data_IF_872462110632
#
_entry.id   IF_872462110632
#
_cell.length_a   1.000
_cell.length_b   1.000
_cell.length_c   1.000
_cell.angle_alpha   90.00
_cell.angle_beta   90.00
_cell.angle_gamma   90.00
#
_symmetry.space_group_name_H-M   'P 1'
#
loop_
_entity.id
_entity.type
_entity.pdbx_description
1 polymer ?
#
# COMPACT_ATOMS: atom_id res chain seq x y z
N UNK A 1 22.43 -41.05 18.74
CA UNK A 1 21.55 -40.14 18.19
C UNK A 1 21.02 -40.58 17.28
N UNK A 2 19.83 -41.00 17.15
CA UNK A 2 19.17 -42.10 16.29
C UNK A 2 18.18 -41.23 15.09
N UNK A 3 18.13 -41.97 13.84
CA UNK A 3 18.01 -42.01 12.48
C UNK A 3 16.67 -41.97 12.70
N UNK A 4 15.64 -42.27 13.62
CA UNK A 4 14.55 -41.94 14.42
C UNK A 4 13.89 -40.77 14.43
N UNK A 5 14.94 -40.19 15.13
CA UNK A 5 14.96 -38.51 15.98
C UNK A 5 15.22 -37.74 15.02
N UNK A 6 15.73 -38.12 13.96
CA UNK A 6 16.35 -37.18 12.84
C UNK A 6 14.92 -37.34 11.61
N UNK A 7 14.25 -38.89 11.49
CA UNK A 7 13.30 -38.44 10.55
C UNK A 7 11.98 -37.62 11.15
N UNK A 8 11.88 -37.68 12.27
CA UNK A 8 10.40 -36.86 13.22
C UNK A 8 11.03 -35.79 13.32
N UNK A 9 12.42 -35.28 13.29
CA UNK A 9 12.27 -33.68 13.68
C UNK A 9 12.26 -33.29 12.29
N UNK A 10 12.90 -33.83 11.01
CA UNK A 10 12.79 -33.52 9.91
C UNK A 10 10.87 -33.91 9.22
N UNK A 11 10.33 -34.54 9.66
CA UNK A 11 8.67 -34.65 9.29
C UNK A 11 8.00 -33.49 9.60
N UNK A 12 8.37 -33.07 11.32
CA UNK A 12 7.82 -31.97 11.66
C UNK A 12 8.20 -30.49 11.59
N UNK A 13 9.30 -30.35 10.91
CA UNK A 13 9.57 -29.50 10.24
C UNK A 13 9.22 -29.31 8.75
N UNK A 14 8.45 -30.61 7.93
CA UNK A 14 7.71 -30.54 7.10
C UNK A 14 6.19 -29.74 7.23
N UNK A 15 5.56 -30.52 8.29
CA UNK A 15 4.10 -29.75 8.66
C UNK A 15 3.91 -28.62 8.83
N UNK A 16 4.61 -27.45 9.09
CA UNK A 16 5.05 -26.16 9.80
C UNK A 16 4.99 -25.26 8.46
N UNK A 17 4.90 -26.45 6.86
CA UNK A 17 5.45 -25.26 5.82
C UNK A 17 3.48 -25.48 5.32
N UNK A 18 3.25 -24.49 4.59
CA UNK A 18 1.74 -24.39 3.97
C UNK A 18 2.06 -23.61 2.78
N UNK A 19 0.98 -24.29 1.86
CA UNK A 19 1.39 -23.01 0.36
C UNK A 19 -0.14 -22.54 0.63
N UNK A 20 -0.13 -21.16 0.62
CA UNK A 20 -1.12 -20.14 0.71
C UNK A 20 -1.41 -19.67 -0.10
N UNK A 21 -2.27 -18.91 -1.08
CA UNK A 21 -2.60 -18.00 -1.77
C UNK A 21 -2.39 -16.61 -0.93
N UNK A 22 -1.66 -15.38 -1.00
CA UNK A 22 -1.93 -14.03 -0.10
C UNK A 22 -1.55 -13.19 -1.27
N UNK A 23 -2.23 -11.64 -0.50
CA UNK A 23 -1.40 -10.54 -1.00
C UNK A 23 -0.21 -10.24 -0.68
N UNK A 24 1.00 -9.56 -0.94
CA UNK A 24 2.08 -9.19 -0.64
C UNK A 24 2.27 -7.66 -1.19
N UNK A 25 2.66 -6.89 -0.13
CA UNK A 25 2.55 -5.17 -0.19
C UNK A 25 4.23 -5.37 0.64
N UNK A 26 4.46 -4.70 -0.58
CA UNK A 26 6.31 -3.74 -0.29
C UNK A 26 6.26 -2.39 -0.57
N UNK A 27 6.87 -1.78 0.66
CA UNK A 27 7.50 -0.53 0.77
C UNK A 27 8.73 -0.12 0.29
N UNK A 28 8.90 1.22 -0.05
CA UNK A 28 10.21 1.49 0.43
C UNK A 28 9.96 3.11 0.17
N UNK A 29 11.49 4.03 1.01
CA UNK A 29 11.81 5.24 1.14
C UNK A 29 11.87 5.73 -0.63
N UNK A 30 11.84 6.69 -1.29
CA UNK A 30 12.42 7.74 -1.98
C UNK A 30 13.41 8.04 -1.62
N UNK A 31 14.78 8.04 -2.08
CA UNK A 31 15.77 8.89 -1.55
C UNK A 31 16.28 9.02 -0.07
N UNK A 32 15.97 8.24 0.51
CA UNK A 32 16.04 7.92 2.22
C UNK A 32 17.85 7.76 1.70
N UNK A 33 18.59 7.37 1.50
CA UNK A 33 19.73 7.79 1.92
C UNK A 33 20.59 8.61 2.03
N UNK A 34 20.12 9.70 0.93
CA UNK A 34 20.41 11.08 0.86
C UNK A 34 19.66 11.49 1.86
N UNK A 35 18.72 11.45 2.43
CA UNK A 35 18.03 11.95 3.81
C UNK A 35 18.89 11.50 5.29
N UNK A 36 19.38 10.22 5.08
CA UNK A 36 19.91 10.31 6.02
C UNK A 36 21.49 10.60 6.10
N UNK A 37 22.20 10.56 4.92
CA UNK A 37 23.30 12.03 4.85
C UNK A 37 23.10 13.05 5.51
N UNK A 38 22.07 13.56 5.10
CA UNK A 38 21.74 15.01 5.16
C UNK A 38 21.32 15.67 6.79
N UNK A 39 20.47 14.15 7.35
CA UNK A 39 20.00 14.18 9.15
C UNK A 39 21.02 13.76 9.53
N UNK A 40 21.84 13.30 9.27
CA UNK A 40 22.47 12.40 10.17
C UNK A 40 22.11 11.43 10.92
N UNK A 41 22.85 10.68 11.64
CA UNK A 41 22.35 8.85 12.26
C UNK A 41 21.00 9.22 13.33
N UNK A 42 21.63 9.92 14.22
CA UNK A 42 20.35 9.77 15.19
C UNK A 42 19.26 10.69 14.72
N UNK A 43 19.01 11.30 14.25
CA UNK A 43 17.87 12.42 13.15
C UNK A 43 16.96 11.51 12.77
N UNK A 44 17.68 10.64 11.74
CA UNK A 44 16.95 9.93 11.03
C UNK A 44 16.63 8.37 11.23
N UNK A 45 17.20 7.76 12.50
CA UNK A 45 16.48 6.78 13.59
C UNK A 45 15.58 7.42 13.88
N UNK A 46 15.05 8.38 14.74
CA UNK A 46 14.00 9.22 15.12
C UNK A 46 12.98 9.49 14.03
N UNK A 47 13.27 9.68 12.93
CA UNK A 47 12.51 9.62 11.85
C UNK A 47 11.69 8.54 11.07
N UNK A 48 12.80 7.44 11.12
CA UNK A 48 12.59 5.88 10.73
C UNK A 48 11.67 4.97 11.62
N UNK A 49 11.70 5.52 13.33
CA UNK A 49 10.71 5.70 14.21
C UNK A 49 9.06 5.50 14.52
N UNK A 50 9.55 7.10 13.81
CA UNK A 50 7.65 7.74 13.47
C UNK A 50 6.95 6.92 12.20
N UNK A 51 8.30 7.01 10.55
CA UNK A 51 7.51 6.09 9.77
C UNK A 51 7.40 4.43 9.86
N UNK A 52 8.35 4.19 10.81
CA UNK A 52 6.99 2.46 11.45
C UNK A 52 6.46 2.94 12.06
N UNK A 53 6.01 3.28 12.68
CA UNK A 53 4.97 3.94 13.71
C UNK A 53 3.70 3.80 12.60
N UNK A 54 4.15 4.89 11.74
CA UNK A 54 2.69 4.94 11.23
C UNK A 54 2.53 4.00 10.24
N UNK A 55 3.43 3.30 9.48
CA UNK A 55 3.47 1.90 8.42
C UNK A 55 2.80 0.67 9.59
N UNK A 56 2.93 0.76 10.95
CA UNK A 56 2.29 -0.19 11.59
C UNK A 56 0.80 0.15 11.92
N UNK A 57 0.44 1.46 13.16
CA UNK A 57 -0.91 1.65 12.83
C UNK A 57 -1.49 1.57 10.99
N UNK A 58 -1.01 1.51 10.12
CA UNK A 58 -1.71 1.27 9.29
C UNK A 58 -2.11 0.27 8.47
N UNK A 59 -1.10 -0.77 8.85
CA UNK A 59 -1.43 -2.31 8.48
C UNK A 59 -2.07 -2.88 9.49
N UNK A 60 -2.49 -2.36 10.90
CA UNK A 60 -3.45 -2.66 11.95
C UNK A 60 -5.02 -2.97 11.13
N UNK A 61 -5.32 -0.95 10.96
CA UNK A 61 -6.25 -0.16 10.56
C UNK A 61 -7.10 -1.24 9.38
N UNK A 62 -5.74 -1.59 8.17
CA UNK A 62 -6.65 -2.59 7.05
C UNK A 62 -5.92 -4.14 7.44
N UNK A 63 -5.94 -4.50 8.41
CA UNK A 63 -6.19 -5.90 8.42
C UNK A 63 -5.25 -6.57 8.20
N UNK A 64 -3.64 -5.75 7.96
CA UNK A 64 -2.15 -6.30 7.22
C UNK A 64 -1.51 -7.14 8.28
N UNK A 65 -0.46 -7.93 8.05
CA UNK A 65 0.53 -8.32 9.00
C UNK A 65 2.13 -8.03 8.64
N UNK A 66 2.47 -7.29 9.30
CA UNK A 66 4.17 -6.96 9.06
C UNK A 66 4.60 -8.82 8.85
N UNK A 67 5.72 -9.00 8.20
CA UNK A 67 6.63 -9.59 8.08
C UNK A 67 7.70 -9.57 8.27
N UNK A 68 8.35 -8.50 7.83
CA UNK A 68 9.86 -8.24 7.72
C UNK A 68 9.94 -6.54 7.58
N UNK A 69 10.68 -6.07 7.94
CA UNK A 69 11.53 -4.75 7.78
C UNK A 69 13.12 -4.74 7.56
N UNK A 70 13.30 -3.63 5.77
CA UNK A 70 14.37 -3.85 5.73
C UNK A 70 14.99 -2.12 5.52
N UNK A 71 15.04 -2.00 6.92
CA UNK A 71 15.75 -0.39 6.84
C UNK A 71 14.32 0.80 6.93
N UNK A 72 14.16 0.93 5.86
CA UNK A 72 12.90 1.76 5.53
C UNK A 72 11.79 1.13 4.64
N UNK A 73 12.22 0.08 4.18
CA UNK A 73 11.14 -0.75 3.55
C UNK A 73 10.48 -1.87 4.53
N UNK A 74 9.03 -1.59 4.28
CA UNK A 74 8.07 -2.99 4.45
C UNK A 74 8.25 -4.05 3.74
N UNK A 75 7.90 -4.88 4.39
CA UNK A 75 7.26 -6.59 3.78
C UNK A 75 6.02 -6.85 4.83
N UNK A 76 4.52 -6.48 3.71
CA UNK A 76 3.67 -7.15 4.39
C UNK A 76 2.75 -8.10 3.76
N UNK A 77 1.85 -8.31 4.44
CA UNK A 77 0.79 -9.34 4.09
C UNK A 77 -0.28 -9.24 4.62
N UNK A 78 -2.08 -9.33 3.08
CA UNK A 78 -2.94 -9.26 3.47
C UNK A 78 -3.61 -10.21 3.11
N UNK A 79 -5.00 -10.72 3.39
CA UNK A 79 -5.74 -11.77 3.03
C UNK A 79 -6.46 -11.44 1.68
N UNK A 80 -6.62 -9.71 1.94
CA UNK A 80 -7.75 -9.21 0.75
C UNK A 80 -6.77 -8.17 -0.26
N UNK A 81 -6.65 -8.18 -1.34
CA UNK A 81 -6.13 -7.76 -1.85
C UNK A 81 -6.44 -5.69 -1.97
N UNK A 82 -7.66 -5.68 -2.16
CA UNK A 82 -8.26 -3.95 -1.75
C UNK A 82 -7.46 -3.47 -0.60
N UNK A 83 -7.61 -4.25 0.35
CA UNK A 83 -6.91 -3.73 2.13
C UNK A 83 -5.47 -3.10 1.84
N UNK A 84 -4.87 -3.77 1.06
CA UNK A 84 -3.52 -4.14 0.57
C UNK A 84 -3.13 -2.75 -0.11
N UNK A 85 -4.11 -2.72 -1.75
CA UNK A 85 -4.17 -1.16 -2.34
C UNK A 85 -4.61 -0.22 -1.29
N UNK A 86 -5.72 -0.16 -0.75
CA UNK A 86 -6.11 0.74 0.35
C UNK A 86 -4.87 1.13 1.43
N UNK A 87 -4.29 0.25 2.18
CA UNK A 87 -3.44 0.90 2.96
C UNK A 87 -2.11 1.41 1.70
N UNK A 88 -1.28 1.15 1.08
CA UNK A 88 -0.40 1.90 0.38
C UNK A 88 -1.17 3.00 0.14
N UNK A 89 -2.43 3.51 -0.61
CA UNK A 89 -2.66 5.04 -0.60
C UNK A 89 -2.53 5.88 0.69
N UNK A 90 -2.88 5.25 1.86
CA UNK A 90 -3.30 5.77 3.08
C UNK A 90 -1.75 5.86 3.72
N UNK A 91 -0.59 5.06 3.45
CA UNK A 91 0.72 5.04 3.35
C UNK A 91 1.25 5.79 2.89
N UNK A 92 1.37 6.20 1.55
CA UNK A 92 2.06 7.12 0.81
C UNK A 92 1.29 8.77 1.24
N UNK A 93 0.41 8.84 1.48
CA UNK A 93 -0.45 10.07 2.01
C UNK A 93 0.23 10.31 3.23
N UNK A 94 -0.21 9.40 4.33
CA UNK A 94 0.30 9.69 5.51
C UNK A 94 2.16 9.76 5.81
N UNK A 95 2.85 9.51 5.29
CA UNK A 95 4.42 9.58 5.37
C UNK A 95 4.73 10.91 4.62
N UNK A 96 3.71 11.27 3.54
CA UNK A 96 3.78 12.59 3.04
C UNK A 96 4.28 13.72 4.02
N UNK A 97 3.19 13.78 4.98
CA UNK A 97 3.12 14.95 5.80
C UNK A 97 4.23 14.79 7.11
N UNK A 98 4.90 13.48 6.75
CA UNK A 98 6.07 13.70 7.60
C UNK A 98 7.52 13.77 6.95
N UNK A 99 6.61 14.47 5.68
CA UNK A 99 7.96 14.70 4.59
C UNK A 99 8.63 13.75 3.32
N UNK A 100 8.52 12.25 3.71
CA UNK A 100 8.75 11.38 3.46
C UNK A 100 8.15 11.11 1.96
N UNK A 101 8.58 10.86 1.05
CA UNK A 101 7.87 10.38 -0.31
C UNK A 101 8.31 8.66 0.10
N UNK A 102 6.99 7.75 -0.05
CA UNK A 102 7.15 6.25 -0.25
C UNK A 102 6.58 6.04 -1.70
N UNK A 103 7.19 4.65 -2.22
CA UNK A 103 6.88 3.70 -3.07
C UNK A 103 6.03 2.82 -2.63
N UNK A 104 5.27 2.16 -3.16
CA UNK A 104 4.31 0.80 -2.70
C UNK A 104 4.12 -0.08 -4.00
N UNK A 105 4.71 -1.33 -3.92
CA UNK A 105 4.50 -2.38 -4.63
C UNK A 105 3.08 -3.44 -4.16
N UNK A 106 2.19 -3.82 -4.86
CA UNK A 106 1.48 -5.19 -4.72
C UNK A 106 0.88 -5.81 -5.37
N UNK A 107 1.06 -7.05 -5.35
CA UNK A 107 1.36 -8.39 -5.75
C UNK A 107 0.65 -9.57 -4.68
N UNK A 108 -0.77 -10.20 -5.55
CA UNK A 108 -1.59 -11.53 -5.16
C UNK A 108 -0.73 -12.72 -5.80
N UNK A 109 -0.11 -13.87 -4.80
CA UNK A 109 0.27 -15.21 -5.45
C UNK A 109 0.46 -15.94 -4.50
N UNK A 110 0.93 -17.22 -4.91
CA UNK A 110 0.89 -18.12 -3.79
C UNK A 110 2.37 -18.14 -3.57
N UNK A 111 2.58 -18.52 -2.13
CA UNK A 111 3.86 -18.51 -1.04
C UNK A 111 3.41 -19.81 -0.45
N UNK A 112 4.93 -20.18 -0.45
CA UNK A 112 5.64 -20.93 0.88
C UNK A 112 5.23 -20.51 2.03
N UNK A 113 4.52 -20.53 3.23
CA UNK A 113 4.90 -20.03 4.54
C UNK A 113 5.12 -20.94 5.78
N UNK A 114 6.01 -20.80 6.31
CA UNK A 114 6.67 -21.60 7.34
C UNK A 114 7.00 -20.47 9.11
N UNK A 115 6.39 -20.66 9.47
CA UNK A 115 5.93 -19.67 11.14
C UNK A 115 5.74 -18.01 10.49
N UNK A 116 6.51 -17.33 10.70
CA UNK A 116 5.85 -15.79 9.93
C UNK A 116 6.69 -15.76 8.93
N UNK A 117 7.43 -15.98 8.13
CA UNK A 117 8.52 -16.30 7.00
C UNK A 117 7.12 -16.86 6.27
N UNK A 118 7.47 -15.68 4.98
CA UNK A 118 7.01 -16.18 3.19
C UNK A 118 8.10 -16.11 2.43
N UNK A 119 8.20 -17.41 1.84
CA UNK A 119 9.30 -17.31 0.72
C UNK A 119 8.21 -18.36 -0.92
N UNK A 120 9.25 -17.57 -2.14
CA UNK A 120 8.91 -18.33 -3.57
C UNK A 120 8.73 -17.03 -4.43
N UNK A 121 8.13 -17.62 -5.50
CA UNK A 121 8.18 -16.30 -6.27
C UNK A 121 7.26 -15.37 -6.73
N UNK A 122 5.93 -15.12 -5.61
CA UNK A 122 5.40 -14.50 -5.35
C UNK A 122 5.60 -13.10 -4.88
N UNK A 123 6.69 -13.61 -3.47
CA UNK A 123 7.72 -12.58 -3.08
C UNK A 123 8.69 -12.05 -3.74
N UNK A 124 9.44 -12.44 -4.88
CA UNK A 124 10.43 -11.65 -5.57
C UNK A 124 9.79 -10.56 -6.80
N UNK A 125 8.26 -11.69 -7.18
CA UNK A 125 7.40 -10.39 -8.01
C UNK A 125 7.58 -9.21 -7.18
N UNK A 126 6.62 -8.89 -5.99
CA UNK A 126 6.15 -8.06 -5.29
C UNK A 126 7.65 -6.78 -5.14
N UNK A 127 8.47 -7.98 -4.65
CA UNK A 127 9.72 -7.22 -4.49
C UNK A 127 10.77 -6.32 -5.35
N UNK A 128 9.89 -7.02 -6.89
CA UNK A 128 10.29 -6.07 -8.56
C UNK A 128 9.54 -5.21 -8.39
N UNK A 129 8.40 -5.34 -8.10
CA UNK A 129 7.16 -4.18 -8.80
C UNK A 129 7.32 -2.77 -7.32
N UNK A 130 7.67 -2.87 -6.17
CA UNK A 130 8.25 -1.93 -5.45
C UNK A 130 8.95 -0.74 -6.02
N UNK A 131 10.33 -1.30 -6.66
CA UNK A 131 10.86 -0.56 -7.19
C UNK A 131 11.03 -0.02 -8.51
N UNK A 132 10.07 -0.41 -9.16
CA UNK A 132 9.62 0.14 -10.73
C UNK A 132 8.53 1.35 -10.34
N UNK A 133 7.89 1.03 -9.17
CA UNK A 133 6.70 2.43 -8.81
C UNK A 133 7.68 3.65 -8.24
N UNK A 134 7.40 4.76 -8.87
CA UNK A 134 7.52 6.47 -8.52
C UNK A 134 6.97 6.69 -7.49
N UNK A 135 7.60 8.10 -7.06
CA UNK A 135 7.09 8.82 -5.60
C UNK A 135 5.56 8.56 -5.43
N UNK A 136 5.22 8.30 -4.38
CA UNK A 136 3.35 7.79 -3.91
C UNK A 136 2.90 7.22 -4.91
N UNK A 137 3.58 6.64 -5.60
CA UNK A 137 2.80 5.17 -6.37
C UNK A 137 2.53 4.19 -5.79
N UNK A 138 1.46 3.57 -5.93
CA UNK A 138 0.69 2.18 -6.01
C UNK A 138 0.71 1.39 -7.35
N UNK A 139 2.12 0.85 -7.09
CA UNK A 139 2.07 0.12 -8.33
C UNK A 139 1.27 -1.44 -7.85
N UNK A 140 0.63 -2.17 -9.05
CA UNK A 140 0.15 -3.53 -8.73
C UNK A 140 0.50 -4.30 -9.81
N UNK A 141 0.27 -5.43 -9.85
CA UNK A 141 0.87 -6.33 -11.09
C UNK A 141 -0.73 -7.02 -11.73
N UNK A 142 -0.87 -7.08 -12.69
CA UNK A 142 -2.35 -7.61 -13.70
C UNK A 142 -3.46 -8.71 -12.49
N UNK A 143 -2.57 -9.28 -11.82
CA UNK A 143 -3.31 -10.43 -10.71
C UNK A 143 -4.05 -9.52 -10.03
N UNK A 144 -3.67 -8.58 -9.34
CA UNK A 144 -3.45 -7.50 -8.20
C UNK A 144 -5.75 -7.15 -8.70
N UNK A 145 -5.05 -6.79 -10.20
CA UNK A 145 -5.89 -5.75 -10.76
C UNK A 145 -7.42 -7.10 -10.93
N UNK A 146 -6.86 -7.85 -11.34
CA UNK A 146 -7.84 -8.79 -11.42
C UNK A 146 -8.56 -9.36 -10.27
N UNK A 147 -8.24 -9.68 -9.37
CA UNK A 147 -8.42 -10.20 -8.17
C UNK A 147 -9.41 -8.75 -7.63
N UNK A 148 -8.99 -7.57 -7.43
CA UNK A 148 -9.86 -6.54 -6.91
C UNK A 148 -10.87 -5.98 -7.95
N UNK A 149 -11.40 -6.81 -8.71
CA UNK A 149 -12.38 -6.10 -10.06
C UNK A 149 -13.78 -5.98 -8.46
N UNK A 150 -14.42 -5.14 -9.08
CA UNK A 150 -15.73 -4.60 -8.00
C UNK A 150 -15.10 -4.25 -6.61
N UNK A 151 -13.97 -3.89 -6.51
CA UNK A 151 -13.99 -3.13 -5.32
C UNK A 151 -13.91 -1.51 -5.11
N UNK A 152 -14.38 -1.19 -6.32
CA UNK A 152 -14.50 0.16 -6.50
C UNK A 152 -13.26 1.04 -7.04
N UNK A 153 -11.53 -0.16 -7.20
CA UNK A 153 -10.57 0.59 -7.48
C UNK A 153 -10.32 0.75 -8.88
N UNK A 154 -9.73 2.33 -9.18
CA UNK A 154 -9.48 2.58 -10.67
C UNK A 154 -7.73 2.25 -10.97
N UNK A 155 -7.36 2.08 -11.95
CA UNK A 155 -5.93 1.52 -12.10
C UNK A 155 -5.60 2.00 -14.08
N UNK A 156 -4.38 2.87 -13.64
CA UNK A 156 -3.79 3.43 -15.38
C UNK A 156 -2.46 2.33 -15.29
N UNK A 157 -2.91 2.06 -16.81
CA UNK A 157 -1.29 0.88 -17.67
C UNK A 157 -0.55 1.67 -17.19
N UNK A 158 0.76 1.01 -16.60
CA UNK A 158 2.09 1.76 -16.62
C UNK A 158 3.00 0.67 -17.77
N UNK A 159 2.52 0.17 -18.76
CA UNK A 159 2.65 -0.98 -19.68
C UNK A 159 3.29 -2.04 -19.11
N UNK A 160 4.20 -2.99 -19.64
CA UNK A 160 4.27 -4.02 -19.86
C UNK A 160 6.45 -4.42 -19.41
N UNK A 161 6.68 -5.30 -18.29
CA UNK A 161 8.22 -5.32 -17.87
C UNK A 161 8.56 -6.30 -17.39
N UNK A 162 10.30 -6.39 -17.72
CA UNK A 162 10.87 -7.81 -17.77
C UNK A 162 11.58 -7.25 -16.36
N UNK A 163 10.89 -8.40 -14.85
CA UNK A 163 11.39 -7.97 -13.53
C UNK A 163 12.44 -9.11 -13.65
N UNK A 164 13.95 -8.49 -13.18
CA UNK A 164 14.79 -9.28 -13.27
C UNK A 164 15.06 -10.35 -12.43
N UNK A 165 15.16 -11.55 -12.85
CA UNK A 165 15.13 -12.97 -12.72
C UNK A 165 13.78 -13.66 -12.81
N UNK A 166 12.65 -13.13 -13.14
CA UNK A 166 11.61 -13.58 -13.30
C UNK A 166 11.12 -13.83 -14.81
N UNK A 167 10.77 -14.92 -15.30
CA UNK A 167 10.38 -14.83 -17.00
C UNK A 167 9.57 -14.04 -17.10
N UNK A 168 9.02 -14.06 -18.52
CA UNK A 168 7.98 -13.60 -18.92
C UNK A 168 8.05 -12.19 -18.66
N UNK A 169 6.82 -11.29 -19.34
CA UNK A 169 6.51 -9.84 -19.30
C UNK A 169 5.64 -9.40 -18.35
N UNK A 170 5.05 -8.71 -17.35
CA UNK A 170 4.41 -8.28 -16.77
C UNK A 170 3.74 -6.85 -16.67
N UNK A 171 2.71 -6.98 -17.50
CA UNK A 171 1.57 -5.86 -16.73
C UNK A 171 1.51 -5.46 -15.55
N UNK A 172 2.21 -4.12 -15.69
CA UNK A 172 1.92 -3.00 -14.10
C UNK A 172 0.90 -2.00 -14.10
N UNK A 173 0.48 -1.99 -13.33
CA UNK A 173 -1.07 -0.76 -13.10
C UNK A 173 -0.53 0.18 -12.07
N UNK A 174 -0.90 0.99 -12.21
CA UNK A 174 -0.68 2.43 -11.22
C UNK A 174 -2.47 2.08 -10.32
N UNK A 175 -2.22 1.79 -9.46
CA UNK A 175 -3.47 2.02 -8.98
C UNK A 175 -3.88 3.80 -8.29
N UNK A 176 -5.10 4.08 -8.82
CA UNK A 176 -5.64 5.84 -8.85
C UNK A 176 -6.57 6.14 -7.66
N UNK A 177 -6.09 6.75 -6.84
CA UNK A 177 -7.36 6.89 -5.35
C UNK A 177 -8.57 7.78 -6.91
N UNK A 178 -9.51 7.71 -5.81
CA UNK A 178 -10.65 8.12 -5.79
C UNK A 178 -10.14 9.79 -6.37
N UNK A 179 -10.17 10.37 -7.47
CA UNK A 179 -10.41 11.63 -7.92
C UNK A 179 -10.75 12.68 -6.25
N UNK A 180 -9.75 13.45 -5.60
CA UNK A 180 -11.00 14.81 -4.72
C UNK A 180 -11.81 14.86 -5.60
N UNK A 181 -13.28 14.53 -5.18
CA UNK A 181 -14.48 15.75 -6.00
C UNK A 181 -14.07 16.66 -5.24
N UNK A 182 -14.08 17.92 -6.47
CA UNK A 182 -14.00 19.19 -6.41
C UNK A 182 -15.06 19.33 -5.46
N UNK A 183 -14.78 19.98 -4.51
CA UNK A 183 -15.53 20.25 -3.06
C UNK A 183 -16.59 21.93 -4.41
N UNK A 184 -17.57 21.76 -5.18
CA UNK A 184 -17.97 22.80 -5.78
C UNK A 184 -17.84 23.95 -4.39
N UNK A 185 -17.35 24.89 -5.27
CA UNK A 185 -17.63 25.93 -4.74
C UNK A 185 -18.88 26.32 -4.36
N UNK A 186 -20.06 26.13 -3.48
CA UNK A 186 -21.15 26.38 -3.22
C UNK A 186 -21.23 27.77 -2.59
N UNK A 187 -20.72 28.91 -3.75
CA UNK A 187 -20.99 30.34 -3.41
C UNK A 187 -22.44 30.87 -2.68
N UNK A 188 -22.52 31.64 -1.60
CA UNK A 188 -23.67 31.68 -1.04
C UNK A 188 -24.94 32.41 -2.14
N UNK A 189 -25.91 31.93 -2.19
CA UNK A 189 -26.75 32.29 -2.88
C UNK A 189 -27.41 33.50 -2.03
N UNK A 190 -26.97 34.68 -2.46
CA UNK A 190 -27.52 36.01 -2.16
C UNK A 190 -28.93 36.06 -1.94
N UNK A 191 -29.58 35.40 -0.63
CA UNK A 191 -31.18 35.78 -0.73
C UNK A 191 -31.37 37.48 -1.10
N UNK A 192 -32.03 37.64 -2.28
CA UNK A 192 -32.63 38.84 -2.88
C UNK A 192 -34.13 38.94 -2.03
N UNK A 193 -33.46 39.73 -0.88
CA UNK A 193 -34.92 39.97 -0.28
C UNK A 193 -35.44 41.21 -0.95
N UNK A 194 -36.29 41.31 -1.70
CA UNK A 194 -37.66 42.19 -1.91
C UNK A 194 -38.07 42.59 -1.11
N UNK A 195 -37.92 44.23 -1.10
CA UNK A 195 -38.63 44.79 0.05
C UNK A 195 -40.83 44.85 -0.43
N UNK A 196 -41.28 44.07 0.65
CA UNK A 196 -42.42 44.03 0.79
C UNK A 196 -43.06 45.64 0.31
N UNK A 197 -43.99 45.85 -0.21
CA UNK A 197 -44.80 47.45 -0.70
C UNK A 197 -45.85 47.38 0.06
N UNK A 198 -45.75 48.72 1.24
CA UNK A 198 -46.87 48.75 1.94
C UNK A 198 -48.60 49.27 1.18
N UNK A 199 -49.58 48.21 1.38
CA UNK A 199 -50.67 49.18 0.18
C UNK A 199 -51.24 50.03 1.49
N UNK A 200 -51.31 51.22 0.96
CA UNK A 200 -51.95 52.33 2.19
C UNK A 200 -53.87 51.87 1.80
N UNK A 201 -53.87 52.42 2.81
CA UNK A 201 -55.82 52.08 2.63
C UNK A 201 -55.96 53.68 2.57
N UNK A 202 -57.12 53.85 1.82
CA UNK A 202 -57.15 55.30 1.36
C UNK A 202 -59.26 54.63 2.00
N UNK A 203 -59.06 55.49 3.35
CA UNK A 203 -60.90 55.51 3.91
C UNK A 203 -61.55 57.30 3.31
N UNK A 204 -62.88 56.55 2.06
CA UNK A 204 -63.64 57.66 2.70
C UNK A 204 -65.44 56.88 2.17
#
# INVERSE_FOLDING_TARGET
MDLQERLTSLRSRETDRSRVLVTLLFTDLIGSTERAVALGDRRWQGLLERHHGTVRALLDRFGGCEVDTAGDGFLATFSTASHAVGCGFELTRSLSWLGLDARVGVHTGEVERFGPKYSGLAVHVAARVVRLAGPREVLVTETVKGVVAGAGLRFTSRGSHSLKGLPGVWPLFAAVGPEPVALGTHAPRHRNTRPRRRVARLDA
#
